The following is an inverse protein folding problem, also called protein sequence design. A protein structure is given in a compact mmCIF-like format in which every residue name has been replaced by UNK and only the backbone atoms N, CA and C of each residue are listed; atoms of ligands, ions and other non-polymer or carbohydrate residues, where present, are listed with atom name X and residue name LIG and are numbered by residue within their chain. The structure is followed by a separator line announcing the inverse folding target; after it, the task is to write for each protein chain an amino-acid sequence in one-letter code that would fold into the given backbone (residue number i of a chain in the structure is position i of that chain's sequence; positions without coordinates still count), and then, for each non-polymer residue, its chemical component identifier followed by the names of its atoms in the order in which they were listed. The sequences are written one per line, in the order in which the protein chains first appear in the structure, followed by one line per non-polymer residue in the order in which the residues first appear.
data_IF_588107277987
#
_entry.id   IF_588107277987
#
_cell.length_a   1.000
_cell.length_b   1.000
_cell.length_c   1.000
_cell.angle_alpha   90.00
_cell.angle_beta   90.00
_cell.angle_gamma   90.00
#
_symmetry.space_group_name_H-M   'P 1'
#
loop_
_entity.id
_entity.type
_entity.pdbx_description
1 polymer ?
#
# COMPACT_ATOMS: atom_id res chain seq x y z
N UNK A 1 49.18 70.27 11.55
CA UNK A 1 47.47 69.83 10.73
C UNK A 1 47.91 68.50 10.82
N UNK A 2 47.14 67.60 10.90
CA UNK A 2 46.96 66.06 10.38
C UNK A 2 45.60 65.97 9.50
N UNK A 3 46.10 65.48 8.51
CA UNK A 3 44.70 65.55 7.57
C UNK A 3 43.97 64.43 7.53
N UNK A 4 43.08 64.86 7.93
CA UNK A 4 41.58 63.62 8.43
C UNK A 4 41.10 63.33 7.04
N UNK A 5 41.53 63.49 6.09
CA UNK A 5 40.89 62.46 4.69
C UNK A 5 41.92 61.40 4.61
N UNK A 6 43.28 61.76 5.10
CA UNK A 6 44.16 60.67 4.81
C UNK A 6 43.49 59.27 5.67
N UNK A 7 43.09 59.44 6.97
CA UNK A 7 42.36 58.41 7.64
C UNK A 7 41.02 57.54 6.64
N UNK A 8 40.32 58.54 6.47
CA UNK A 8 39.04 57.86 5.65
C UNK A 8 39.42 57.62 4.44
N UNK A 9 40.68 57.67 3.44
CA UNK A 9 40.42 56.50 2.11
C UNK A 9 41.22 55.33 3.21
N UNK A 10 42.06 55.71 3.96
CA UNK A 10 42.37 54.05 4.71
C UNK A 10 41.68 53.23 5.31
N UNK A 11 40.56 53.78 6.00
CA UNK A 11 39.20 53.39 6.32
C UNK A 11 38.44 52.17 5.52
N UNK A 12 37.96 53.05 4.30
CA UNK A 12 37.39 52.87 3.09
C UNK A 12 38.06 52.03 2.08
N UNK A 13 39.21 51.83 2.32
CA UNK A 13 39.88 50.50 1.52
C UNK A 13 40.21 49.29 2.31
N UNK A 14 40.15 49.67 3.48
CA UNK A 14 40.04 48.30 4.45
C UNK A 14 38.82 48.13 4.00
N UNK A 15 37.42 48.68 4.45
CA UNK A 15 36.29 48.39 3.87
C UNK A 15 36.00 47.32 3.07
N UNK A 16 36.50 48.50 1.73
CA UNK A 16 36.52 47.12 0.12
C UNK A 16 37.08 45.86 0.29
N UNK A 17 38.32 46.16 1.01
CA UNK A 17 38.88 45.08 0.75
C UNK A 17 38.55 44.13 1.82
N UNK A 18 37.82 44.12 2.50
CA UNK A 18 37.15 42.87 3.76
C UNK A 18 35.59 42.78 2.76
N UNK A 19 34.71 43.85 2.11
CA UNK A 19 33.55 43.26 1.29
C UNK A 19 34.16 42.47 0.30
N UNK A 20 35.34 42.60 -0.38
CA UNK A 20 35.51 41.67 -1.17
C UNK A 20 36.14 40.41 -1.13
N UNK A 21 36.48 40.57 -0.20
CA UNK A 21 36.81 39.24 0.44
C UNK A 21 35.64 38.18 1.26
N UNK A 22 34.90 38.92 1.48
CA UNK A 22 33.50 38.55 1.96
C UNK A 22 32.77 37.63 0.53
N UNK A 23 32.53 38.66 -0.33
CA UNK A 23 32.07 38.26 -1.55
C UNK A 23 32.67 37.48 -1.88
N UNK A 24 34.08 37.60 -2.20
CA UNK A 24 35.06 35.73 -2.99
C UNK A 24 34.29 34.93 -2.46
N UNK A 25 34.43 34.51 -0.93
CA UNK A 25 33.91 33.76 -0.13
C UNK A 25 32.66 33.34 -0.12
N UNK A 26 31.92 34.22 -0.43
CA UNK A 26 30.54 33.51 -0.67
C UNK A 26 30.08 33.18 -2.01
N UNK A 27 30.84 33.36 -2.52
CA UNK A 27 30.66 33.33 -3.88
C UNK A 27 31.28 31.93 -4.32
N UNK A 28 32.69 31.19 -3.97
CA UNK A 28 33.47 30.37 -4.12
C UNK A 28 32.18 28.96 -3.41
N UNK A 29 31.75 29.39 -2.13
CA UNK A 29 30.68 28.46 -1.15
C UNK A 29 29.89 28.59 -2.38
N UNK A 30 29.20 29.21 -3.02
CA UNK A 30 28.07 29.12 -3.71
C UNK A 30 28.33 28.64 -4.93
N UNK A 31 29.64 28.36 -5.25
CA UNK A 31 30.19 28.33 -6.69
C UNK A 31 30.64 26.30 -6.36
N UNK A 32 30.84 26.09 -4.98
CA UNK A 32 31.42 25.00 -4.67
C UNK A 32 29.72 23.90 -4.37
N UNK A 33 29.02 24.99 -3.70
CA UNK A 33 27.97 23.74 -4.07
C UNK A 33 26.74 23.80 -5.41
N UNK A 34 26.99 24.43 -6.18
CA UNK A 34 26.72 24.33 -7.23
C UNK A 34 28.31 23.62 -8.54
N UNK A 35 29.01 23.23 -7.87
CA UNK A 35 29.70 22.36 -9.05
C UNK A 35 29.65 21.18 -9.07
N UNK A 36 28.88 20.62 -10.00
CA UNK A 36 28.31 19.48 -10.73
C UNK A 36 26.91 19.48 -10.29
N UNK A 37 25.86 20.74 -9.71
CA UNK A 37 24.89 20.50 -9.92
C UNK A 37 24.12 21.70 -10.52
N UNK A 38 23.83 22.37 -11.38
CA UNK A 38 23.60 23.88 -12.14
C UNK A 38 22.31 24.27 -11.11
N UNK A 39 22.05 25.45 -10.89
CA UNK A 39 20.85 25.90 -10.19
C UNK A 39 20.07 25.76 -10.82
N UNK A 40 19.47 25.12 -11.97
CA UNK A 40 18.67 24.86 -13.05
C UNK A 40 18.06 23.21 -12.60
N UNK A 41 19.57 22.54 -12.25
CA UNK A 41 19.18 20.75 -11.54
C UNK A 41 18.51 20.91 -10.22
N UNK A 42 18.82 21.52 -9.16
CA UNK A 42 18.41 21.66 -7.91
C UNK A 42 16.39 21.81 -8.28
N UNK A 43 16.23 22.95 -8.99
CA UNK A 43 14.73 23.38 -8.93
C UNK A 43 13.95 21.80 -10.15
N UNK A 44 14.90 21.34 -10.79
CA UNK A 44 14.37 20.11 -11.55
C UNK A 44 14.32 18.92 -10.49
N UNK A 45 15.62 18.29 -9.44
CA UNK A 45 15.56 17.70 -9.07
C UNK A 45 14.55 17.65 -7.91
N UNK A 46 13.93 19.34 -7.60
CA UNK A 46 13.03 19.44 -6.77
C UNK A 46 11.29 18.67 -7.24
N UNK A 47 11.63 19.61 -8.17
CA UNK A 47 10.27 19.17 -9.23
C UNK A 47 9.98 17.41 -9.58
N UNK A 48 10.88 16.75 -9.83
CA UNK A 48 11.10 15.36 -9.96
C UNK A 48 10.38 14.78 -8.40
N UNK A 49 10.96 15.40 -7.50
CA UNK A 49 10.76 15.16 -6.22
C UNK A 49 8.88 15.35 -5.76
N UNK A 50 8.40 16.13 -5.72
CA UNK A 50 7.26 16.66 -5.98
C UNK A 50 6.24 15.75 -6.87
N UNK A 51 6.51 15.35 -7.96
CA UNK A 51 6.15 14.86 -8.82
C UNK A 51 5.82 13.40 -8.48
N UNK A 52 7.73 12.97 -8.34
CA UNK A 52 7.32 11.58 -7.43
C UNK A 52 6.28 11.54 -6.13
N UNK A 53 6.54 12.16 -5.35
CA UNK A 53 5.11 12.44 -4.12
C UNK A 53 3.74 11.99 -4.42
N UNK A 54 3.73 13.22 -6.12
CA UNK A 54 1.79 13.01 -6.22
C UNK A 54 2.23 11.39 -7.00
N UNK A 55 2.59 11.40 -7.56
CA UNK A 55 2.63 9.92 -7.99
C UNK A 55 2.48 8.65 -7.15
N UNK A 56 2.82 8.99 -6.21
CA UNK A 56 3.47 7.79 -4.96
C UNK A 56 1.79 7.89 -4.20
N UNK A 57 1.40 9.15 -4.21
CA UNK A 57 -0.03 9.21 -3.47
C UNK A 57 -1.43 8.45 -4.32
N UNK A 58 -1.26 8.78 -5.45
CA UNK A 58 -1.82 8.22 -6.74
C UNK A 58 -1.99 6.61 -6.77
N UNK A 59 -1.25 6.54 -6.46
CA UNK A 59 -0.57 5.17 -6.58
C UNK A 59 -1.21 4.40 -5.19
N UNK A 60 -0.93 4.80 -4.15
CA UNK A 60 -1.29 4.55 -2.89
C UNK A 60 -3.12 4.56 -2.69
N UNK A 61 -3.40 5.52 -3.01
CA UNK A 61 -4.95 5.74 -3.44
C UNK A 61 -5.75 4.38 -4.35
N UNK A 62 -5.23 4.44 -5.29
CA UNK A 62 -5.43 2.93 -6.02
C UNK A 62 -5.08 1.76 -5.63
N UNK A 63 -4.23 1.34 -4.86
CA UNK A 63 -3.77 0.12 -3.81
C UNK A 63 -4.66 0.38 -3.09
N UNK A 64 -5.39 1.60 -2.09
CA UNK A 64 -6.37 0.98 -1.11
C UNK A 64 -7.75 0.87 -2.14
N UNK A 65 -8.04 1.67 -3.12
CA UNK A 65 -9.02 0.91 -3.46
C UNK A 65 -9.26 -0.17 -4.10
N UNK A 66 -8.08 -0.96 -4.66
CA UNK A 66 -7.74 -2.45 -4.95
C UNK A 66 -8.27 -2.89 -3.85
N UNK A 67 -7.78 -2.79 -2.62
CA UNK A 67 -8.10 -3.49 -1.12
C UNK A 67 -9.19 -3.60 -0.39
N UNK A 68 -10.02 -2.44 -0.95
CA UNK A 68 -11.67 -2.48 -0.47
C UNK A 68 -12.33 -3.40 -1.49
N UNK A 69 -12.34 -3.58 -2.65
CA UNK A 69 -12.61 -4.34 -3.63
C UNK A 69 -12.11 -5.73 -3.04
N UNK A 70 -11.01 -5.78 -3.09
CA UNK A 70 -10.87 -7.52 -2.54
C UNK A 70 -11.60 -7.65 -1.46
N UNK A 71 -11.34 -7.01 -0.46
CA UNK A 71 -12.05 -7.51 1.06
C UNK A 71 -13.44 -7.57 0.77
N UNK A 72 -14.49 -6.92 -0.18
CA UNK A 72 -15.87 -7.17 -0.37
C UNK A 72 -15.94 -8.19 -1.30
N UNK A 73 -14.90 -8.73 -1.76
CA UNK A 73 -15.38 -9.75 -3.07
C UNK A 73 -14.94 -10.93 -1.79
N UNK A 74 -13.91 -11.12 -0.95
CA UNK A 74 -13.06 -12.49 -0.14
C UNK A 74 -14.72 -12.89 0.65
N UNK A 75 -14.75 -11.74 1.36
CA UNK A 75 -16.43 -12.03 2.13
C UNK A 75 -17.31 -12.95 1.35
N UNK A 76 -17.06 -13.10 0.21
CA UNK A 76 -18.23 -13.99 -0.74
C UNK A 76 -18.08 -14.84 -1.55
N UNK A 77 -16.16 -15.21 -1.07
CA UNK A 77 -15.68 -16.60 -0.94
C UNK A 77 -16.32 -17.86 -0.50
N UNK A 78 -16.18 -19.10 -0.56
CA UNK A 78 -16.07 -20.01 -0.15
C UNK A 78 -15.19 -20.28 1.15
N UNK A 79 -15.48 -20.56 1.75
CA UNK A 79 -14.06 -20.21 3.10
C UNK A 79 -14.25 -21.25 4.16
N UNK A 80 -15.21 -22.01 4.26
CA UNK A 80 -15.71 -22.68 4.96
C UNK A 80 -15.98 -24.05 4.53
N UNK A 81 -15.40 -25.43 4.43
CA UNK A 81 -15.65 -26.48 3.71
C UNK A 81 -15.91 -28.44 4.87
N UNK A 82 -16.70 -28.31 4.91
CA UNK A 82 -16.82 -29.49 5.75
C UNK A 82 -17.65 -30.76 5.46
N UNK A 83 -17.07 -31.71 5.31
CA UNK A 83 -17.67 -33.46 5.48
C UNK A 83 -17.40 -34.33 6.11
N UNK A 84 -19.04 -34.57 6.54
CA UNK A 84 -19.36 -36.04 7.26
C UNK A 84 -19.47 -36.94 6.47
N UNK A 85 -18.55 -37.77 6.56
CA UNK A 85 -19.27 -39.42 6.05
C UNK A 85 -20.36 -40.28 7.08
N UNK A 86 -21.17 -41.10 7.02
CA UNK A 86 -22.18 -41.65 7.95
C UNK A 86 -22.58 -42.74 7.09
N UNK A 87 -23.32 -43.98 8.39
CA UNK A 87 -23.92 -45.33 7.44
C UNK A 87 -25.28 -44.77 8.29
N UNK A 88 -26.19 -44.58 7.52
CA UNK A 88 -28.01 -44.20 8.34
C UNK A 88 -28.46 -46.02 8.44
N UNK A 89 -28.11 -46.57 7.48
CA UNK A 89 -27.93 -47.68 7.17
C UNK A 89 -27.32 -48.91 7.63
N UNK A 90 -27.78 -49.63 9.05
CA UNK A 90 -26.62 -50.35 9.13
C UNK A 90 -26.32 -51.99 8.49
N UNK A 91 -27.40 -52.25 7.07
CA UNK A 91 -27.28 -52.89 6.81
C UNK A 91 -25.91 -53.12 5.23
N UNK A 92 -26.02 -51.82 5.56
CA UNK A 92 -24.96 -51.56 4.08
C UNK A 92 -23.84 -51.43 5.02
N UNK A 93 -22.57 -52.42 4.30
CA UNK A 93 -21.28 -52.02 5.14
C UNK A 93 -20.62 -50.34 4.48
N UNK A 94 -20.08 -50.45 5.41
CA UNK A 94 -19.20 -49.36 4.91
C UNK A 94 -19.80 -47.52 4.96
N UNK A 95 -19.21 -46.39 5.10
CA UNK A 95 -19.90 -44.99 4.78
C UNK A 95 -20.26 -44.26 4.00
N UNK A 96 -21.12 -44.63 3.68
CA UNK A 96 -21.49 -44.50 1.64
C UNK A 96 -22.21 -43.22 1.67
N UNK A 97 -23.04 -42.58 2.66
CA UNK A 97 -23.62 -41.74 2.86
C UNK A 97 -23.07 -40.46 3.39
N UNK A 98 -23.06 -39.27 2.76
CA UNK A 98 -22.65 -38.07 2.97
C UNK A 98 -22.89 -36.89 3.50
N UNK A 99 -22.52 -35.82 4.35
CA UNK A 99 -23.05 -34.45 4.29
C UNK A 99 -21.98 -33.57 4.12
N UNK A 100 -22.40 -32.52 3.29
CA UNK A 100 -21.33 -31.35 2.54
C UNK A 100 -21.65 -30.50 2.88
N UNK A 101 -20.76 -29.47 3.81
CA UNK A 101 -21.31 -27.91 4.08
C UNK A 101 -20.39 -27.13 2.98
N UNK A 102 -20.59 -25.98 3.12
CA UNK A 102 -19.90 -25.31 1.87
C UNK A 102 -20.54 -23.21 2.17
N UNK A 103 -19.90 -23.26 2.78
CA UNK A 103 -20.18 -21.77 3.41
C UNK A 103 -18.96 -20.31 3.13
N UNK A 104 -19.71 -19.52 3.06
CA UNK A 104 -19.09 -18.14 3.37
C UNK A 104 -18.21 -18.08 4.50
N UNK A 105 -17.75 -16.72 4.70
CA UNK A 105 -17.57 -15.88 5.87
C UNK A 105 -18.50 -15.91 7.12
N UNK A 106 -19.61 -15.65 6.53
CA UNK A 106 -20.67 -15.28 6.92
C UNK A 106 -22.07 -16.41 6.96
N UNK A 107 -21.51 -17.60 7.56
CA UNK A 107 -21.76 -19.51 7.27
C UNK A 107 -23.41 -19.00 6.61
N UNK A 108 -23.03 -18.04 5.21
CA UNK A 108 -24.15 -18.52 4.41
C UNK A 108 -23.33 -19.72 2.41
N UNK A 109 -24.09 -19.98 2.63
CA UNK A 109 -24.22 -21.10 1.38
C UNK A 109 -24.82 -22.50 1.14
N UNK A 110 -24.45 -23.40 1.12
CA UNK A 110 -25.82 -24.52 0.93
C UNK A 110 -24.51 -26.15 1.51
N UNK A 111 -25.67 -26.98 2.20
CA UNK A 111 -25.23 -28.19 3.05
C UNK A 111 -26.22 -29.38 1.62
N UNK A 112 -25.57 -29.91 1.23
CA UNK A 112 -25.53 -31.25 0.50
C UNK A 112 -25.78 -32.52 1.16
N UNK A 113 -26.83 -33.18 0.87
CA UNK A 113 -26.56 -34.50 1.97
C UNK A 113 -27.11 -35.96 1.00
N UNK A 114 -26.21 -36.67 1.33
CA UNK A 114 -26.41 -37.92 0.13
C UNK A 114 -26.81 -39.09 0.76
N UNK A 115 -27.63 -39.50 0.53
CA UNK A 115 -28.63 -40.83 1.52
C UNK A 115 -28.31 -41.67 0.48
N UNK A 116 -27.41 -42.54 0.26
CA UNK A 116 -26.98 -44.03 -0.25
C UNK A 116 -27.81 -45.12 0.74
N UNK A 117 -28.69 -45.65 -0.44
CA UNK A 117 -29.32 -46.97 -0.04
C UNK A 117 -29.01 -47.94 -1.04
N UNK A 118 -28.75 -49.40 -0.45
CA UNK A 118 -28.70 -50.62 -1.77
C UNK A 118 -29.09 -50.45 -3.38
N UNK A 119 -30.64 -49.75 -3.25
CA UNK A 119 -30.96 -49.26 -4.50
C UNK A 119 -31.08 -48.34 -5.17
N UNK A 120 -30.29 -47.27 -4.49
CA UNK A 120 -30.57 -45.90 -5.19
C UNK A 120 -30.01 -44.80 -3.98
N UNK A 121 -28.95 -43.80 -4.29
CA UNK A 121 -28.77 -42.43 -3.94
C UNK A 121 -30.11 -41.31 -3.83
N UNK A 122 -30.30 -40.39 -2.97
CA UNK A 122 -30.89 -39.67 -3.30
C UNK A 122 -29.80 -38.20 -2.61
N UNK A 123 -30.18 -37.24 -3.21
CA UNK A 123 -29.23 -36.47 -2.65
C UNK A 123 -30.19 -34.95 -2.46
N UNK A 124 -30.30 -34.07 -1.56
CA UNK A 124 -30.89 -32.99 -0.57
C UNK A 124 -29.69 -31.79 -0.76
N UNK A 125 -30.65 -30.43 -0.97
CA UNK A 125 -29.82 -29.26 -1.15
C UNK A 125 -30.89 -28.38 -0.47
N UNK A 126 -30.07 -27.83 0.35
CA UNK A 126 -30.31 -26.43 0.95
C UNK A 126 -29.64 -25.40 1.37
N UNK A 127 -29.89 -24.63 1.51
CA UNK A 127 -29.33 -23.23 1.46
C UNK A 127 -29.57 -22.63 3.13
N UNK A 128 -28.43 -22.18 3.18
CA UNK A 128 -27.70 -21.85 4.38
C UNK A 128 -27.52 -19.99 4.66
N UNK A 129 -28.36 -19.52 5.72
CA UNK A 129 -28.29 -17.78 5.64
C UNK A 129 -27.90 -17.76 6.94
N UNK A 130 -26.20 -17.16 7.02
CA UNK A 130 -25.63 -16.34 8.37
C UNK A 130 -26.13 -17.64 9.74
N UNK A 131 -25.69 -19.18 9.15
CA UNK A 131 -25.72 -19.71 9.79
C UNK A 131 -27.04 -20.77 10.52
N UNK A 132 -28.36 -20.34 10.05
CA UNK A 132 -29.63 -20.62 10.56
C UNK A 132 -30.07 -21.67 8.90
N UNK A 133 -31.13 -22.46 9.17
CA UNK A 133 -31.72 -22.84 8.14
C UNK A 133 -33.28 -22.59 8.13
#
# INVERSE_FOLDING_TARGET
MENPSLYIFIFVGIWLTTLSVFLYRFFTIYKKLTEGVGVGDIKKILEKILSRGDENYKNISDILRRLDSIDENDRRHIQKVGLVRFNPFSELGGDHSFCLAILDDRDTGVVITGLHTRDRTRVYMKDIRVGKE
#
